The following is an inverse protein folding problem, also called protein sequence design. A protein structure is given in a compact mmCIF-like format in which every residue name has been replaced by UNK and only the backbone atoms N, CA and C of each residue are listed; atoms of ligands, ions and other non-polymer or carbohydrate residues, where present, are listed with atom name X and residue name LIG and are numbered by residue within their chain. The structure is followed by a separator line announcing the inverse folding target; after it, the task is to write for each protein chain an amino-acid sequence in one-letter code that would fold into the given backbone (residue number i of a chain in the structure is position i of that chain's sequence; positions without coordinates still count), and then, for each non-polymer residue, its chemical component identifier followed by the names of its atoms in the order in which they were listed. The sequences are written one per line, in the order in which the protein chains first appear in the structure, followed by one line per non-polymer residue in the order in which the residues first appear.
data_IF_033593100234
#
_entry.id   IF_033593100234
#
_cell.length_a   1.000
_cell.length_b   1.000
_cell.length_c   1.000
_cell.angle_alpha   90.00
_cell.angle_beta   90.00
_cell.angle_gamma   90.00
#
_symmetry.space_group_name_H-M   'P 1'
#
loop_
_entity.id
_entity.type
_entity.pdbx_description
1 polymer ?
#
# COMPACT_ATOMS: atom_id res chain seq x y z
N UNK A 1 11.63 2.88 8.52
CA UNK A 1 12.73 2.35 7.97
C UNK A 1 13.81 3.71 7.68
N UNK A 2 13.81 4.64 8.13
CA UNK A 2 15.10 5.84 8.16
C UNK A 2 15.13 6.05 6.77
N UNK A 3 14.81 6.47 5.66
CA UNK A 3 14.86 6.12 4.32
C UNK A 3 15.18 7.53 4.08
N UNK A 4 16.21 7.99 3.28
CA UNK A 4 16.92 9.33 2.41
C UNK A 4 16.55 9.02 0.57
N UNK A 5 16.92 10.23 0.23
CA UNK A 5 17.01 9.93 -1.28
C UNK A 5 17.84 9.93 -1.93
N UNK A 6 18.37 8.49 -1.81
CA UNK A 6 19.80 7.65 -2.08
C UNK A 6 19.85 6.99 -3.32
N UNK A 7 18.85 6.70 -3.63
CA UNK A 7 18.74 5.32 -5.16
C UNK A 7 18.57 5.88 -6.37
N UNK A 8 19.77 6.15 -7.40
CA UNK A 8 19.36 6.68 -8.69
C UNK A 8 18.82 6.06 -9.57
N UNK A 9 17.52 6.68 -10.14
CA UNK A 9 16.50 5.77 -10.97
C UNK A 9 16.36 7.11 -11.97
N UNK A 10 16.62 6.55 -13.97
CA UNK A 10 16.00 7.50 -14.42
C UNK A 10 14.44 7.58 -14.31
N UNK A 11 14.01 8.53 -14.97
CA UNK A 11 12.64 8.85 -15.58
C UNK A 11 12.46 7.71 -16.45
N UNK A 12 11.37 7.32 -16.50
CA UNK A 12 11.28 5.86 -17.34
C UNK A 12 10.96 6.57 -18.77
N UNK A 13 11.42 5.36 -19.91
CA UNK A 13 10.16 5.58 -20.99
C UNK A 13 8.99 5.66 -20.82
N UNK A 14 8.43 5.31 -19.76
CA UNK A 14 6.91 5.02 -19.52
C UNK A 14 5.97 5.19 -20.64
N UNK A 15 6.21 4.16 -21.21
CA UNK A 15 5.22 4.11 -22.48
C UNK A 15 4.21 3.16 -21.94
N UNK A 16 3.25 3.46 -22.57
CA UNK A 16 1.70 2.73 -22.76
C UNK A 16 1.81 1.39 -23.40
N UNK A 17 2.17 0.19 -22.38
CA UNK A 17 2.14 -1.05 -22.88
C UNK A 17 0.66 -1.47 -23.03
N UNK A 18 0.29 -2.81 -23.33
CA UNK A 18 -1.02 -3.31 -23.47
C UNK A 18 -1.33 -3.59 -22.34
N UNK A 19 -3.14 -3.22 -22.42
CA UNK A 19 -3.47 -3.48 -21.08
C UNK A 19 -3.03 -4.72 -20.19
N UNK A 20 -3.11 -5.85 -21.02
CA UNK A 20 -2.74 -7.12 -19.65
C UNK A 20 -1.26 -6.85 -19.40
N UNK A 21 -0.17 -6.79 -20.09
CA UNK A 21 1.29 -6.79 -19.36
C UNK A 21 0.84 -5.08 -18.37
N UNK A 22 -0.17 -4.20 -18.62
CA UNK A 22 -0.44 -3.27 -17.59
C UNK A 22 -1.00 -3.92 -16.03
N UNK A 23 -2.13 -4.68 -16.22
CA UNK A 23 -2.98 -5.44 -15.14
C UNK A 23 -2.49 -6.21 -14.68
N UNK A 24 -1.48 -6.79 -15.26
CA UNK A 24 -0.38 -7.61 -14.59
C UNK A 24 0.80 -7.11 -13.32
N UNK A 25 1.40 -5.96 -13.76
CA UNK A 25 1.91 -5.27 -13.20
C UNK A 25 1.13 -4.55 -11.70
N UNK A 26 -0.47 -4.28 -12.16
CA UNK A 26 -1.18 -3.86 -11.10
C UNK A 26 -1.51 -4.89 -9.82
N UNK A 27 -1.45 -6.19 -10.58
CA UNK A 27 -1.91 -7.31 -9.57
C UNK A 27 -0.72 -7.60 -8.64
N UNK A 28 0.43 -7.43 -9.37
CA UNK A 28 1.43 -7.40 -8.43
C UNK A 28 2.08 -6.63 -7.73
N UNK A 29 1.24 -5.00 -7.89
CA UNK A 29 1.14 -4.39 -6.66
C UNK A 29 0.42 -4.73 -5.31
N UNK A 30 0.81 -5.04 -4.37
CA UNK A 30 0.48 -5.15 -3.24
C UNK A 30 0.87 -3.95 -2.32
N UNK A 31 -0.01 -3.58 -1.46
CA UNK A 31 -0.57 -2.63 -0.49
C UNK A 31 -0.27 -3.13 0.70
N UNK A 32 -0.33 -4.86 0.83
CA UNK A 32 -0.61 -5.24 2.22
C UNK A 32 0.17 -5.19 3.25
N UNK A 33 1.59 -4.91 3.05
CA UNK A 33 2.35 -4.97 3.92
C UNK A 33 2.38 -3.14 4.40
N UNK A 34 1.44 -2.30 3.86
CA UNK A 34 1.58 -0.49 4.41
C UNK A 34 1.08 -1.13 5.95
N UNK A 35 0.23 -1.91 6.30
CA UNK A 35 -0.25 -2.03 7.85
C UNK A 35 1.02 -2.97 8.86
N UNK A 36 1.46 -1.87 9.51
CA UNK A 36 2.59 -2.30 10.38
C UNK A 36 2.02 -1.89 12.06
N UNK A 37 2.40 -3.06 12.88
CA UNK A 37 2.41 -2.82 14.40
C UNK A 37 3.40 -2.32 15.90
N UNK A 38 3.25 -1.39 15.33
CA UNK A 38 4.25 -0.78 16.38
C UNK A 38 4.49 -0.36 18.32
N UNK A 39 5.42 -0.91 18.78
CA UNK A 39 5.27 -0.62 20.06
C UNK A 39 5.06 1.02 20.33
N UNK A 40 3.81 0.58 21.57
CA UNK A 40 4.04 2.16 22.26
C UNK A 40 5.41 3.04 22.50
N UNK A 41 6.48 2.59 22.69
CA UNK A 41 7.79 2.71 23.02
C UNK A 41 8.29 3.14 21.98
N UNK A 42 8.10 2.69 20.72
CA UNK A 42 8.73 3.18 19.23
C UNK A 42 7.59 4.52 19.34
N UNK A 43 6.59 3.89 19.00
CA UNK A 43 5.74 5.22 18.62
C UNK A 43 5.83 6.62 19.41
N UNK A 44 5.97 6.67 20.86
CA UNK A 44 6.09 7.63 21.60
C UNK A 44 7.31 8.43 21.08
N UNK A 45 8.95 7.69 20.91
CA UNK A 45 10.08 8.09 20.18
C UNK A 45 10.06 8.85 19.52
N UNK A 46 9.18 8.51 18.30
CA UNK A 46 9.04 9.28 16.90
C UNK A 46 7.64 10.38 17.02
N UNK A 47 7.21 10.65 18.07
CA UNK A 47 6.20 11.45 18.00
C UNK A 47 4.78 11.10 17.54
N UNK A 48 4.60 10.06 17.87
CA UNK A 48 3.51 9.17 16.25
C UNK A 48 1.82 9.60 17.23
N UNK A 49 1.54 9.68 17.43
CA UNK A 49 0.03 9.56 18.02
C UNK A 49 -0.29 8.05 18.51
N UNK A 50 -1.17 7.67 19.32
CA UNK A 50 -1.60 6.70 19.37
C UNK A 50 -2.18 5.66 18.51
N UNK A 51 -2.35 4.89 17.96
CA UNK A 51 -2.90 4.31 17.53
C UNK A 51 -3.85 3.12 17.42
N UNK A 52 -5.21 2.98 17.12
CA UNK A 52 -5.92 1.80 17.19
C UNK A 52 -5.01 0.54 17.82
N UNK A 53 -4.92 -0.60 18.72
CA UNK A 53 -4.39 -1.29 19.11
C UNK A 53 -4.57 -2.58 17.97
N UNK A 54 -3.12 -3.05 18.27
CA UNK A 54 -3.01 -4.27 16.96
C UNK A 54 -3.56 -5.41 18.14
N UNK A 55 -4.29 -6.42 16.91
CA UNK A 55 -5.30 -7.39 18.15
C UNK A 55 -4.64 -8.24 18.59
N UNK A 56 -3.36 -8.75 18.76
CA UNK A 56 -2.37 -9.92 19.05
C UNK A 56 -1.56 -9.16 20.11
N UNK A 57 -1.65 -7.93 20.26
CA UNK A 57 -0.64 -7.00 21.19
C UNK A 57 -0.68 -6.24 21.92
N UNK A 58 -1.22 -5.21 23.04
CA UNK A 58 -2.18 -4.57 23.01
C UNK A 58 -1.37 -3.16 23.51
N UNK A 59 -0.09 -3.55 23.68
CA UNK A 59 1.54 -3.02 23.88
C UNK A 59 1.65 -2.07 22.06
N UNK A 60 0.95 -2.87 21.23
CA UNK A 60 1.20 -2.17 19.99
C UNK A 60 -0.07 -1.55 19.42
N UNK A 61 0.09 -0.69 18.31
CA UNK A 61 -0.57 0.51 17.56
C UNK A 61 -0.60 -0.17 16.10
N UNK A 62 -1.43 -0.61 15.29
CA UNK A 62 -1.40 -0.51 13.60
C UNK A 62 -1.08 0.87 13.46
N UNK A 63 -0.26 1.33 12.47
CA UNK A 63 -0.05 1.89 11.74
C UNK A 63 -0.09 1.72 10.31
N UNK A 64 -0.41 2.60 9.19
CA UNK A 64 -0.19 2.77 7.99
C UNK A 64 0.59 2.92 7.24
N UNK A 65 1.95 2.39 6.53
CA UNK A 65 2.85 3.37 5.98
C UNK A 65 2.25 4.46 4.80
N UNK A 66 2.85 5.25 4.71
CA UNK A 66 2.07 6.84 4.02
C UNK A 66 1.70 6.02 2.26
N UNK A 67 3.53 5.27 2.17
CA UNK A 67 4.27 5.17 0.46
C UNK A 67 2.69 3.80 0.40
N UNK A 68 2.72 3.04 0.77
CA UNK A 68 1.43 1.87 0.51
C UNK A 68 0.09 2.34 0.52
N UNK A 69 -0.19 3.46 1.51
CA UNK A 69 -1.14 4.17 1.23
C UNK A 69 -1.66 5.40 -0.27
N UNK A 70 -0.43 5.53 -0.58
CA UNK A 70 -0.74 6.24 -1.70
C UNK A 70 -0.54 5.35 -2.90
N UNK A 71 0.37 4.42 -2.69
CA UNK A 71 0.00 3.22 -3.72
C UNK A 71 -1.51 2.48 -3.97
N UNK A 72 -1.95 2.68 -2.62
CA UNK A 72 -3.46 1.81 -2.83
C UNK A 72 -4.24 3.00 -3.18
N UNK A 73 -4.21 4.51 -3.07
CA UNK A 73 -4.72 5.53 -3.95
C UNK A 73 -4.48 5.58 -5.30
N UNK A 74 -3.52 5.27 -5.88
CA UNK A 74 -3.44 5.35 -7.55
C UNK A 74 -3.73 4.25 -8.01
N UNK A 75 -3.82 2.67 -7.29
CA UNK A 75 -4.38 1.27 -7.55
C UNK A 75 -6.03 1.71 -7.67
N UNK A 76 -6.66 2.42 -6.29
CA UNK A 76 -8.44 3.00 -7.07
C UNK A 76 -8.23 3.96 -7.52
N UNK A 77 -8.08 4.76 -8.11
CA UNK A 77 -8.34 5.79 -9.21
C UNK A 77 -8.16 5.11 -10.30
N UNK A 78 -6.56 4.04 -10.56
CA UNK A 78 -6.97 3.42 -12.16
C UNK A 78 -7.53 2.60 -12.00
N UNK A 79 -8.05 1.71 -11.10
CA UNK A 79 -9.48 1.07 -11.35
C UNK A 79 -10.41 1.97 -11.71
N UNK A 80 -11.17 2.67 -11.19
CA UNK A 80 -11.80 3.98 -11.52
C UNK A 80 -12.11 4.26 -12.77
N UNK A 81 -10.81 4.48 -13.45
CA UNK A 81 -10.89 4.62 -14.86
C UNK A 81 -10.52 3.98 -15.53
N UNK A 82 -10.40 2.45 -15.47
CA UNK A 82 -10.37 1.18 -16.24
C UNK A 82 -12.23 1.15 -16.58
N UNK A 83 -12.80 0.85 -14.81
CA UNK A 83 -13.92 0.75 -14.97
C UNK A 83 -14.34 2.05 -15.87
N UNK A 84 -14.44 3.06 -15.50
CA UNK A 84 -14.99 4.16 -16.99
C UNK A 84 -15.26 3.58 -17.81
N UNK A 85 -13.91 3.54 -18.41
CA UNK A 85 -13.59 2.90 -19.92
C UNK A 85 -14.40 2.41 -20.54
N UNK A 86 -14.38 0.76 -19.46
CA UNK A 86 -14.80 -0.43 -19.85
C UNK A 86 -16.92 -0.12 -19.51
N UNK A 87 -16.90 1.44 -19.32
CA UNK A 87 -18.82 1.29 -18.77
C UNK A 87 -18.98 0.36 -17.89
N UNK A 88 -18.08 -0.13 -16.78
CA UNK A 88 -18.44 -0.76 -15.23
C UNK A 88 -19.09 -0.04 -14.78
N UNK A 89 -19.87 -0.48 -13.79
CA UNK A 89 -20.33 0.33 -12.54
C UNK A 89 -18.85 0.08 -11.52
N UNK A 90 -19.02 1.70 -10.98
CA UNK A 90 -17.78 1.85 -9.69
C UNK A 90 -17.86 1.11 -8.62
N UNK A 91 -16.43 0.64 -8.47
CA UNK A 91 -16.53 -0.66 -6.86
C UNK A 91 -15.84 0.40 -6.17
N UNK A 92 -15.53 2.04 -6.49
CA UNK A 92 -15.21 2.87 -5.25
C UNK A 92 -16.44 3.75 -5.41
N UNK A 93 -16.62 3.93 -3.97
CA UNK A 93 -18.10 5.07 -3.74
C UNK A 93 -16.80 6.55 -4.39
N UNK A 94 -17.26 7.27 -5.00
CA UNK A 94 -17.12 8.65 -5.77
C UNK A 94 -16.19 9.47 -4.65
N UNK A 95 -16.56 9.58 -3.48
CA UNK A 95 -15.90 10.33 -2.45
C UNK A 95 -14.45 9.67 -1.90
N UNK A 96 -14.44 8.12 -1.98
CA UNK A 96 -13.45 7.42 -1.78
C UNK A 96 -12.34 8.20 -3.31
N UNK A 97 -12.93 7.77 -4.32
CA UNK A 97 -11.40 9.04 -5.89
C UNK A 97 -11.27 9.89 -5.11
N UNK A 98 -12.12 10.58 -4.69
CA UNK A 98 -12.12 12.25 -4.33
C UNK A 98 -10.89 12.58 -2.96
N UNK A 99 -10.98 11.39 -2.08
CA UNK A 99 -10.10 11.43 -1.24
C UNK A 99 -9.11 10.80 -1.59
N UNK A 100 -8.86 9.78 -2.38
CA UNK A 100 -7.65 9.22 -3.19
C UNK A 100 -6.80 10.83 -4.08
N UNK A 101 -7.66 11.21 -4.70
CA UNK A 101 -6.97 12.34 -5.43
C UNK A 101 -6.40 12.98 -4.34
N UNK A 102 -7.12 13.84 -3.68
CA UNK A 102 -6.60 14.92 -2.76
C UNK A 102 -5.15 14.33 -1.60
N UNK A 103 -5.34 13.07 -1.50
CA UNK A 103 -4.07 12.18 -1.02
C UNK A 103 -2.98 12.78 -1.50
N UNK A 104 -2.64 11.99 -2.65
CA UNK A 104 -1.94 12.16 -3.97
C UNK A 104 -1.41 13.50 -4.10
N UNK A 105 -2.50 14.65 -3.57
CA UNK A 105 -2.09 15.66 -4.17
C UNK A 105 -1.40 16.52 -3.23
N UNK A 106 -2.11 16.18 -1.95
CA UNK A 106 -1.18 16.52 -0.77
C UNK A 106 -0.03 15.93 -0.43
N UNK A 107 0.01 14.81 -0.53
CA UNK A 107 1.68 14.33 -0.51
C UNK A 107 2.72 15.09 -1.78
N UNK A 108 2.26 15.09 -3.14
CA UNK A 108 2.82 15.44 -4.08
C UNK A 108 3.47 17.19 -3.23
N UNK A 109 2.20 17.98 -2.98
CA UNK A 109 2.82 19.48 -2.32
C UNK A 109 3.86 18.81 -1.13
N UNK A 110 3.73 18.40 -0.23
CA UNK A 110 4.24 17.91 0.82
C UNK A 110 5.75 17.33 0.52
N UNK A 111 5.86 16.57 -0.44
CA UNK A 111 7.09 16.47 -0.80
C UNK A 111 8.37 17.65 -1.81
N UNK A 112 7.33 18.52 -2.26
CA UNK A 112 7.92 19.37 -3.26
C UNK A 112 9.25 19.15 -3.90
N UNK A 113 9.30 18.01 -4.73
CA UNK A 113 10.20 17.88 -5.40
C UNK A 113 11.01 18.50 -5.85
N UNK A 114 12.07 19.21 -6.12
CA UNK A 114 12.86 20.26 -6.61
C UNK A 114 13.60 19.81 -7.88
N UNK A 115 13.81 18.76 -8.51
CA UNK A 115 14.50 18.26 -9.37
C UNK A 115 13.99 19.45 -10.75
N UNK A 116 14.73 19.64 -11.40
CA UNK A 116 14.26 20.12 -12.33
C UNK A 116 14.20 18.77 -13.57
N UNK A 117 12.98 19.37 -14.02
CA UNK A 117 13.21 18.10 -15.80
C UNK A 117 13.00 18.85 -16.50
N UNK A 118 14.32 18.25 -17.33
CA UNK A 118 14.33 19.18 -18.82
C UNK A 118 13.63 18.65 -19.78
N UNK A 119 13.34 19.85 -20.75
CA UNK A 119 12.48 19.43 -21.99
C UNK A 119 12.92 19.86 -23.10
N UNK A 120 12.47 19.48 -24.33
CA UNK A 120 12.97 19.96 -26.04
C UNK A 120 13.56 19.33 -26.42
N UNK A 121 14.46 18.45 -25.98
CA UNK A 121 15.49 17.71 -26.56
C UNK A 121 15.58 16.15 -26.62
N UNK A 122 14.27 15.50 -26.87
CA UNK A 122 13.68 13.78 -26.40
C UNK A 122 13.04 13.84 -27.74
N UNK A 123 13.01 12.57 -28.34
CA UNK A 123 12.59 12.20 -29.37
C UNK A 123 11.15 11.56 -29.57
N UNK A 124 10.53 11.76 -28.30
CA UNK A 124 9.28 11.21 -28.05
C UNK A 124 8.71 13.05 -26.78
N UNK A 125 9.10 13.80 -27.02
CA UNK A 125 9.00 15.16 -26.12
C UNK A 125 8.25 14.99 -24.76
N UNK A 126 8.92 13.90 -23.85
CA UNK A 126 8.67 13.76 -22.70
C UNK A 126 9.36 13.99 -21.88
N UNK A 127 8.95 15.24 -20.97
CA UNK A 127 10.12 15.95 -19.84
C UNK A 127 10.81 14.76 -19.17
N UNK A 128 11.83 15.17 -19.16
CA UNK A 128 12.77 14.15 -18.09
C UNK A 128 13.20 13.03 -18.32
N UNK A 129 12.95 12.58 -19.64
CA UNK A 129 12.74 11.16 -20.17
C UNK A 129 14.83 11.03 -19.77
N UNK A 130 14.94 9.48 -18.89
CA UNK A 130 16.22 9.53 -19.28
C UNK A 130 17.01 9.78 -17.73
N UNK A 131 16.57 11.05 -17.72
CA UNK A 131 17.55 11.85 -16.00
C UNK A 131 17.05 11.40 -15.17
N UNK A 132 18.08 11.12 -14.27
CA UNK A 132 18.24 10.59 -13.31
C UNK A 132 17.94 11.37 -12.02
N UNK A 133 16.66 11.29 -11.23
CA UNK A 133 16.66 11.79 -9.81
C UNK A 133 16.68 10.24 -8.76
N UNK A 134 17.00 11.32 -8.09
CA UNK A 134 17.01 10.57 -6.34
C UNK A 134 15.75 9.93 -5.81
N UNK A 135 15.50 8.36 -5.67
CA UNK A 135 14.77 8.21 -4.58
C UNK A 135 14.91 7.60 -3.67
N UNK A 136 13.89 7.29 -2.89
CA UNK A 136 13.96 6.35 -1.34
C UNK A 136 14.19 5.12 -2.14
N UNK A 137 14.55 3.91 -1.18
CA UNK A 137 14.94 2.91 -1.40
C UNK A 137 13.78 1.94 -0.53
N UNK A 138 12.24 1.39 -2.18
CA UNK A 138 11.70 0.87 -1.51
C UNK A 138 11.71 -0.61 -0.82
N UNK A 139 12.28 -1.09 -1.17
CA UNK A 139 13.30 -2.09 -0.71
C UNK A 139 13.35 -2.27 0.54
N UNK A 140 13.96 -1.19 0.96
CA UNK A 140 14.42 -1.04 2.52
C UNK A 140 12.91 -0.68 3.27
N UNK A 141 11.93 -0.06 2.35
CA UNK A 141 10.90 0.36 2.97
C UNK A 141 10.13 -1.17 2.98
N UNK A 142 10.18 -2.01 2.74
CA UNK A 142 9.54 -3.45 2.06
C UNK A 142 10.25 -4.52 3.65
N UNK A 143 11.57 -4.40 3.91
CA UNK A 143 11.64 -5.19 4.66
C UNK A 143 11.87 -4.85 6.07
N UNK A 144 11.25 -3.79 6.47
CA UNK A 144 10.98 -3.02 7.77
C UNK A 144 9.58 -2.98 7.86
N UNK A 145 9.22 -3.14 6.78
CA UNK A 145 7.50 -3.27 6.86
C UNK A 145 7.04 -4.71 7.14
N UNK A 146 7.86 -5.57 6.78
CA UNK A 146 8.07 -6.70 6.97
C UNK A 146 8.21 -7.45 8.54
N UNK A 147 9.20 -7.20 8.76
CA UNK A 147 9.50 -7.03 10.31
C UNK A 147 8.57 -6.21 11.16
N UNK A 148 7.61 -5.14 10.60
CA UNK A 148 6.58 -4.70 11.87
C UNK A 148 5.55 -5.01 11.71
N UNK A 149 5.88 -6.09 10.49
CA UNK A 149 3.81 -6.25 9.94
C UNK A 149 3.10 -6.50 10.88
N UNK A 150 1.30 -5.91 10.70
CA UNK A 150 0.45 -6.14 11.11
C UNK A 150 -0.18 -7.37 10.84
N UNK A 151 -0.05 -8.20 10.32
CA UNK A 151 -0.74 -9.31 9.97
C UNK A 151 -1.54 -9.38 9.05
N UNK A 152 -1.77 -8.02 8.37
CA UNK A 152 -2.82 -7.59 7.69
C UNK A 152 -2.73 -7.71 6.00
N UNK A 153 -3.86 -8.65 5.15
CA UNK A 153 -4.00 -8.77 4.05
C UNK A 153 -5.52 -8.06 3.76
N UNK A 154 -5.61 -7.55 2.56
CA UNK A 154 -6.41 -6.99 1.88
C UNK A 154 -7.78 -8.08 1.05
N UNK A 155 -8.58 -8.66 1.69
CA UNK A 155 -9.41 -9.58 1.88
C UNK A 155 -10.64 -9.34 1.84
N UNK A 156 -11.72 -9.87 1.36
CA UNK A 156 -13.28 -10.04 1.81
C UNK A 156 -13.77 -8.42 1.70
N UNK A 157 -15.36 -8.82 1.27
CA UNK A 157 -15.99 -7.39 0.79
C UNK A 157 -16.75 -7.29 2.15
N UNK A 158 -17.08 -5.63 2.36
CA UNK A 158 -17.91 -5.53 3.70
C UNK A 158 -19.39 -6.06 3.26
N UNK A 159 -19.52 -6.56 1.64
CA UNK A 159 -21.18 -7.29 2.08
C UNK A 159 -21.01 -8.64 1.89
N UNK A 160 -19.98 -9.41 2.40
CA UNK A 160 -19.57 -10.97 2.58
C UNK A 160 -20.11 -10.99 4.13
N UNK A 161 -21.38 -11.93 4.31
CA UNK A 161 -22.08 -11.93 5.62
C UNK A 161 -21.17 -12.55 6.79
N UNK A 162 -20.23 -13.23 6.38
CA UNK A 162 -19.16 -13.58 7.38
C UNK A 162 -17.94 -12.92 7.78
N UNK A 163 -17.63 -12.14 7.14
CA UNK A 163 -16.81 -11.07 6.90
C UNK A 163 -16.49 -10.48 7.81
N UNK A 164 -15.41 -9.90 8.77
CA UNK A 164 -15.37 -9.40 9.74
C UNK A 164 -13.60 -8.25 9.58
N UNK A 165 -13.87 -7.09 9.62
CA UNK A 165 -12.41 -6.66 9.37
C UNK A 165 -11.14 -7.31 10.25
N UNK A 166 -11.08 -7.43 11.27
CA UNK A 166 -10.65 -8.06 12.27
C UNK A 166 -9.96 -9.24 11.35
N UNK A 167 -10.72 -10.15 10.63
CA UNK A 167 -9.58 -11.14 9.97
C UNK A 167 -8.95 -10.59 8.97
N UNK A 168 -8.68 -9.25 8.44
CA UNK A 168 -7.77 -9.31 7.52
C UNK A 168 -6.31 -9.10 8.60
N UNK A 169 -6.50 -8.93 9.86
CA UNK A 169 -5.18 -9.45 11.02
C UNK A 169 -4.92 -10.96 11.10
N UNK A 170 -5.14 -11.85 10.47
CA UNK A 170 -4.50 -13.25 10.48
C UNK A 170 -3.44 -13.57 10.14
N UNK A 171 -2.94 -13.02 9.08
CA UNK A 171 -2.19 -13.28 8.22
C UNK A 171 -0.63 -13.30 8.65
N UNK A 172 -0.77 -13.68 9.51
CA UNK A 172 1.23 -13.64 9.70
C UNK A 172 1.76 -14.76 9.49
N UNK A 173 3.05 -14.05 9.27
CA UNK A 173 4.01 -14.95 8.72
C UNK A 173 4.18 -15.90 9.69
N UNK A 174 5.03 -17.04 8.95
CA UNK A 174 5.80 -17.85 9.64
C UNK A 174 7.29 -17.45 10.47
N UNK A 175 7.07 -18.68 11.66
CA UNK A 175 7.36 -17.81 12.67
C UNK A 175 7.56 -16.48 13.57
N UNK A 176 6.33 -15.62 13.41
CA UNK A 176 5.69 -14.59 13.61
C UNK A 176 5.18 -15.54 15.46
N UNK A 177 6.13 -14.28 16.73
CA UNK A 177 4.79 -14.83 17.59
C UNK A 177 3.16 -14.58 17.92
N UNK A 178 3.02 -14.05 17.04
CA UNK A 178 1.22 -14.01 16.95
C UNK A 178 0.86 -14.93 15.68
N UNK A 179 1.38 -15.88 15.28
CA UNK A 179 0.76 -16.59 14.33
C UNK A 179 0.28 -17.45 14.68
N UNK A 180 -0.13 -18.62 15.95
CA UNK A 180 -1.38 -19.32 16.73
C UNK A 180 -2.22 -18.41 17.20
N UNK A 181 -1.71 -17.22 18.00
CA UNK A 181 -2.94 -16.43 18.33
C UNK A 181 -3.86 -15.88 17.24
N UNK A 182 -2.97 -15.70 16.55
CA UNK A 182 -3.94 -14.97 15.15
C UNK A 182 -4.83 -16.14 14.14
N UNK A 183 -4.76 -17.13 14.28
CA UNK A 183 -5.07 -18.36 13.85
C UNK A 183 -6.41 -19.01 14.50
N UNK A 184 -5.94 -18.71 15.89
CA UNK A 184 -6.87 -19.42 17.20
C UNK A 184 -7.77 -18.78 18.29
N UNK A 185 -7.88 -17.28 17.92
CA UNK A 185 -8.38 -16.79 18.73
C UNK A 185 -9.56 -16.28 18.59
N UNK A 186 -10.65 -16.40 19.41
CA UNK A 186 -11.90 -16.56 19.62
C UNK A 186 -12.92 -15.40 18.43
N UNK A 187 -12.62 -15.25 17.31
CA UNK A 187 -14.04 -15.08 16.25
C UNK A 187 -14.48 -16.32 15.83
N UNK A 188 -15.44 -16.07 15.64
CA UNK A 188 -16.11 -17.53 14.92
C UNK A 188 -16.64 -17.66 13.90
N UNK A 189 -16.00 -18.70 13.18
CA UNK A 189 -15.85 -19.25 11.86
C UNK A 189 -14.45 -19.53 11.19
N UNK A 190 -14.24 -19.86 10.26
CA UNK A 190 -12.58 -20.34 9.58
C UNK A 190 -13.02 -19.20 7.83
N UNK A 191 -13.93 -18.94 7.70
CA UNK A 191 -14.37 -17.65 6.62
C UNK A 191 -12.74 -17.52 6.31
N UNK A 192 -11.68 -16.84 7.00
CA UNK A 192 -10.73 -16.32 6.38
C UNK A 192 -9.76 -17.21 6.10
N UNK A 193 -9.92 -18.79 6.25
CA UNK A 193 -8.84 -19.62 5.70
C UNK A 193 -8.85 -19.65 4.21
N UNK A 194 -9.72 -19.49 3.68
CA UNK A 194 -9.79 -19.58 1.97
C UNK A 194 -9.07 -18.40 1.30
N UNK A 195 -8.45 -17.83 2.10
CA UNK A 195 -7.42 -16.56 1.44
C UNK A 195 -5.89 -16.98 1.90
N UNK A 196 -5.36 -17.82 3.31
CA UNK A 196 -4.04 -18.83 3.52
C UNK A 196 -3.40 -18.37 2.48
N UNK A 197 -3.32 -19.50 1.25
CA UNK A 197 -2.73 -20.15 0.30
C UNK A 197 -2.43 -19.22 -0.65
N UNK A 198 -2.76 -18.08 -1.07
CA UNK A 198 -2.67 -17.07 -1.65
C UNK A 198 -3.56 -17.23 -2.90
N UNK A 199 -4.51 -18.09 -3.13
CA UNK A 199 -5.41 -18.35 -4.08
C UNK A 199 -6.63 -17.76 -4.31
N UNK A 200 -6.29 -16.30 -4.86
CA UNK A 200 -7.48 -16.24 -6.27
C UNK A 200 -6.84 -15.26 -7.03
#
# INVERSE_FOLDING_TARGET
AGLTRTVPLPWGPNEAINDTEQDELWDATSYDLGNIALSDDYARAMGLPRAQRFPWDNDKGIYLINAYHNLHCVKTIRTALVEFRDSRPQSSPWGHVQHCLLVLRDEVMCNADDTPRYTGFQPDYKSGLGQVRMCRDFAQLERWAVEQTACWRHVGAASEEEFRELDRYRFCPEGSPYKEMSETMWLKGDWWRKYQDGSL
#
